data_IF_134024504661
#
_entry.id   IF_134024504661
#
_cell.length_a   1.000
_cell.length_b   1.000
_cell.length_c   1.000
_cell.angle_alpha   90.00
_cell.angle_beta   90.00
_cell.angle_gamma   90.00
#
_symmetry.space_group_name_H-M   'P 1'
#
loop_
_entity.id
_entity.type
_entity.pdbx_description
1 polymer ?
#
# COMPACT_ATOMS: atom_id res chain seq x y z
N UNK A 1 -0.46 9.08 -4.29
CA UNK A 1 -1.88 9.20 -4.02
C UNK A 1 -1.72 8.46 -2.12
N UNK A 2 -2.75 8.73 -1.69
CA UNK A 2 -2.50 8.95 -0.60
C UNK A 2 -4.36 8.26 0.08
N UNK A 3 -3.79 7.34 1.09
CA UNK A 3 -5.32 6.32 1.60
C UNK A 3 -5.27 5.50 3.17
N UNK A 4 -6.25 6.44 3.38
CA UNK A 4 -6.34 6.35 5.30
C UNK A 4 -7.23 5.40 5.39
N UNK A 5 -7.01 4.13 6.15
CA UNK A 5 -8.12 3.56 6.92
C UNK A 5 -8.59 2.60 5.76
N UNK A 6 -10.00 2.40 5.29
CA UNK A 6 -10.51 1.81 4.11
C UNK A 6 -10.23 2.37 2.82
N UNK A 7 -10.02 3.93 2.66
CA UNK A 7 -9.42 4.48 1.61
C UNK A 7 -7.91 4.31 1.22
N UNK A 8 -7.08 3.23 2.19
CA UNK A 8 -5.67 2.14 1.93
C UNK A 8 -6.18 1.12 0.94
N UNK A 9 -7.54 0.30 1.22
CA UNK A 9 -7.79 -0.60 -0.08
C UNK A 9 -8.19 0.19 -1.54
N UNK A 10 -8.91 1.06 -1.43
CA UNK A 10 -9.46 1.96 -2.48
C UNK A 10 -8.34 2.43 -3.29
N UNK A 11 -7.08 3.15 -2.68
CA UNK A 11 -6.15 3.48 -3.45
C UNK A 11 -5.24 2.45 -3.88
N UNK A 12 -5.23 1.31 -3.16
CA UNK A 12 -4.42 0.26 -3.61
C UNK A 12 -4.65 -0.53 -5.21
N UNK A 13 -6.71 -1.17 -4.72
CA UNK A 13 -6.83 -1.42 -6.09
C UNK A 13 -6.82 -0.63 -7.17
N UNK A 14 -7.50 1.00 -6.85
CA UNK A 14 -6.74 1.62 -7.90
C UNK A 14 -6.11 1.88 -8.84
N UNK A 15 -4.82 1.66 -8.00
CA UNK A 15 -3.39 1.96 -8.63
C UNK A 15 -2.74 1.10 -9.58
N UNK A 16 -3.22 -0.22 -8.72
CA UNK A 16 -3.45 -1.50 -9.69
C UNK A 16 -3.45 -1.41 -10.60
N UNK A 17 -5.30 -1.22 -10.88
CA UNK A 17 -5.95 -1.10 -11.97
C UNK A 17 -5.14 0.04 -13.05
N UNK A 18 -4.88 0.99 -12.39
CA UNK A 18 -4.06 2.04 -13.28
C UNK A 18 -3.00 1.57 -14.06
N UNK A 19 -2.33 0.86 -13.35
CA UNK A 19 -1.02 0.08 -14.11
C UNK A 19 -1.34 -0.97 -15.02
N UNK A 20 -2.04 -1.87 -14.42
CA UNK A 20 -3.09 -2.83 -15.54
C UNK A 20 -3.36 -2.59 -16.96
N UNK A 21 -4.13 -0.97 -16.84
CA UNK A 21 -4.55 -0.21 -18.21
C UNK A 21 -3.39 0.29 -18.77
N UNK A 22 -2.15 0.95 -17.69
CA UNK A 22 -1.20 1.29 -18.33
C UNK A 22 -0.18 0.43 -19.32
N UNK A 23 -0.14 -0.75 -18.66
CA UNK A 23 0.58 -1.63 -19.30
C UNK A 23 0.18 -2.81 -20.43
N UNK A 24 -1.20 -2.72 -20.40
CA UNK A 24 -1.96 -3.12 -21.80
C UNK A 24 -1.80 -1.84 -22.79
N UNK A 25 -2.16 -0.70 -22.59
CA UNK A 25 -1.97 0.28 -23.60
C UNK A 25 -0.43 0.10 -23.73
N UNK A 26 0.63 -0.45 -23.52
CA UNK A 26 1.95 0.09 -23.77
C UNK A 26 2.75 1.26 -23.04
N UNK A 27 2.37 1.42 -21.53
CA UNK A 27 3.33 2.10 -20.84
C UNK A 27 3.05 3.78 -21.09
N UNK A 28 1.84 4.14 -22.29
CA UNK A 28 1.90 5.28 -21.99
C UNK A 28 1.93 6.16 -21.09
N UNK A 29 1.36 6.26 -19.89
CA UNK A 29 1.15 7.19 -19.03
C UNK A 29 2.14 7.28 -17.88
N UNK A 30 3.09 6.26 -18.01
CA UNK A 30 4.00 5.87 -16.92
C UNK A 30 3.77 5.48 -15.16
N UNK A 31 2.28 4.88 -14.87
CA UNK A 31 1.82 5.12 -13.50
C UNK A 31 2.90 5.14 -12.48
N UNK A 32 3.84 4.15 -12.86
CA UNK A 32 4.33 3.26 -11.63
C UNK A 32 5.76 4.29 -11.39
N UNK A 33 5.95 5.06 -12.47
CA UNK A 33 7.51 6.21 -12.16
C UNK A 33 6.55 7.37 -11.43
N UNK A 34 5.44 7.57 -11.76
CA UNK A 34 4.62 8.87 -11.32
C UNK A 34 3.80 8.72 -9.97
N UNK A 35 4.08 7.34 -9.75
CA UNK A 35 2.83 7.38 -8.79
C UNK A 35 4.07 7.62 -7.37
N UNK A 36 3.62 7.97 -6.14
CA UNK A 36 4.19 7.65 -4.78
C UNK A 36 3.06 7.07 -3.95
N UNK A 37 2.89 6.29 -3.35
CA UNK A 37 1.91 5.67 -2.43
C UNK A 37 2.00 5.76 -0.82
N UNK A 38 1.35 6.28 -0.25
CA UNK A 38 1.15 6.75 1.26
C UNK A 38 -0.07 6.01 1.51
N UNK A 39 -0.17 5.13 2.77
CA UNK A 39 -0.90 4.57 3.42
C UNK A 39 -1.04 4.80 4.80
N UNK A 40 -2.37 5.15 5.63
CA UNK A 40 -1.99 5.18 7.06
C UNK A 40 -3.01 4.79 7.72
N UNK A 41 -3.44 3.97 8.61
CA UNK A 41 -4.40 2.83 9.57
C UNK A 41 -4.43 2.26 8.52
N UNK A 42 -4.16 1.52 7.29
CA UNK A 42 -4.10 0.39 6.68
C UNK A 42 -4.87 -0.68 7.40
N UNK A 43 -5.76 -1.42 6.59
CA UNK A 43 -6.50 -2.85 7.15
C UNK A 43 -6.25 -4.03 5.60
N UNK A 44 -4.99 -3.15 5.55
CA UNK A 44 -4.90 -4.28 3.87
C UNK A 44 -4.43 -5.24 3.91
N UNK A 45 -3.52 -5.57 4.97
CA UNK A 45 -3.01 -7.15 5.91
C UNK A 45 -4.62 -8.11 6.05
N UNK A 46 -4.71 -7.48 6.72
CA UNK A 46 -6.20 -7.93 7.60
C UNK A 46 -6.81 -8.31 6.36
N UNK A 47 -7.84 -7.53 5.58
CA UNK A 47 -8.31 -7.65 4.45
C UNK A 47 -7.59 -8.98 3.35
N UNK A 48 -6.45 -8.77 2.86
CA UNK A 48 -5.63 -10.03 2.53
C UNK A 48 -5.74 -11.12 3.02
N UNK A 49 -5.55 -11.69 4.40
CA UNK A 49 -5.71 -12.46 5.10
C UNK A 49 -7.38 -13.28 5.03
N UNK A 50 -8.36 -12.36 5.06
CA UNK A 50 -9.93 -12.54 5.41
C UNK A 50 -9.98 -13.39 3.59
N UNK A 51 -9.73 -12.60 2.54
CA UNK A 51 -9.90 -13.06 1.11
C UNK A 51 -9.33 -14.67 0.91
N UNK A 52 -7.78 -14.65 1.56
CA UNK A 52 -7.29 -15.90 1.38
C UNK A 52 -7.75 -17.27 1.96
N UNK A 53 -8.38 -16.89 3.38
CA UNK A 53 -8.87 -18.16 4.43
C UNK A 53 -10.36 -17.99 3.71
N UNK A 54 -11.33 -17.17 3.03
CA UNK A 54 -12.13 -17.47 2.30
C UNK A 54 -11.95 -18.33 0.37
N UNK A 55 -10.90 -18.04 0.27
CA UNK A 55 -10.72 -18.56 -1.19
C UNK A 55 -9.96 -20.16 -0.61
N UNK A 56 -10.38 -20.89 0.36
CA UNK A 56 -9.90 -22.15 0.29
C UNK A 56 -10.68 -23.20 -0.09
N UNK A 57 -11.34 -23.12 -0.76
CA UNK A 57 -12.31 -23.68 -1.73
C UNK A 57 -11.81 -24.06 -3.61
N UNK A 58 -11.24 -22.82 -4.02
CA UNK A 58 -11.68 -23.25 -5.32
C UNK A 58 -10.15 -22.68 -6.13
N UNK A 59 -9.09 -23.44 -6.07
CA UNK A 59 -7.69 -23.22 -5.80
C UNK A 59 -6.51 -22.54 -6.89
N UNK A 60 -6.74 -22.88 -8.06
CA UNK A 60 -5.37 -22.67 -9.17
C UNK A 60 -5.51 -21.24 -9.99
N UNK A 61 -6.90 -21.48 -10.58
CA UNK A 61 -7.40 -20.63 -11.81
C UNK A 61 -7.96 -18.84 -11.32
N UNK A 62 -8.47 -19.30 -9.95
CA UNK A 62 -8.44 -18.00 -9.73
C UNK A 62 -7.24 -17.13 -8.96
N UNK A 63 -6.54 -18.05 -8.42
CA UNK A 63 -5.08 -17.36 -8.19
C UNK A 63 -4.12 -16.96 -9.35
N UNK A 64 -4.20 -17.46 -10.33
CA UNK A 64 -3.30 -16.67 -11.16
C UNK A 64 -4.23 -15.16 -11.82
N UNK A 65 -5.05 -15.54 -11.68
CA UNK A 65 -6.28 -14.70 -12.32
C UNK A 65 -6.08 -13.31 -11.23
N UNK A 66 -6.14 -13.41 -10.13
CA UNK A 66 -5.58 -12.42 -8.83
C UNK A 66 -4.79 -11.38 -9.00
N UNK A 67 -3.80 -12.58 -9.42
CA UNK A 67 -2.35 -12.45 -9.92
C UNK A 67 -2.55 -11.30 -10.64
N UNK A 68 -2.90 -11.37 -11.90
CA UNK A 68 -3.03 -10.71 -13.06
C UNK A 68 -3.95 -9.52 -12.67
N UNK A 69 -4.96 -9.74 -11.84
CA UNK A 69 -5.84 -8.73 -10.96
C UNK A 69 -4.30 -7.58 -10.39
N UNK A 70 -3.81 -7.99 -9.57
CA UNK A 70 -2.84 -7.10 -8.74
C UNK A 70 -1.01 -7.28 -8.98
N UNK A 71 -0.91 -6.46 -10.41
CA UNK A 71 0.29 -6.25 -10.27
C UNK A 71 1.36 -5.81 -9.30
N UNK A 72 1.01 -4.62 -8.67
CA UNK A 72 1.93 -4.86 -7.38
C UNK A 72 2.38 -5.69 -6.37
N UNK A 73 1.43 -6.93 -6.13
CA UNK A 73 1.43 -7.96 -5.49
C UNK A 73 2.80 -9.03 -6.08
N UNK A 74 2.74 -9.17 -7.57
CA UNK A 74 3.26 -10.24 -8.37
C UNK A 74 4.50 -9.58 -8.58
N UNK A 75 4.85 -8.96 -9.01
CA UNK A 75 5.85 -7.98 -9.54
C UNK A 75 6.40 -6.75 -8.94
N UNK A 76 7.93 -6.65 -8.25
CA UNK A 76 8.54 -5.12 -7.86
C UNK A 76 8.47 -4.31 -9.08
N UNK A 77 8.70 -4.66 -10.20
CA UNK A 77 8.73 -3.96 -11.41
C UNK A 77 7.52 -2.69 -11.64
N UNK A 78 6.80 -3.34 -11.17
CA UNK A 78 5.11 -2.59 -11.47
C UNK A 78 4.64 -2.23 -10.36
N UNK A 79 5.83 -1.96 -9.00
CA UNK A 79 5.49 -1.17 -8.04
C UNK A 79 5.66 0.47 -7.80
N UNK A 80 5.34 1.22 -7.69
CA UNK A 80 5.66 2.69 -7.28
C UNK A 80 7.16 3.04 -6.74
N UNK A 81 7.93 3.43 -7.34
CA UNK A 81 8.84 4.03 -6.77
C UNK A 81 9.01 4.08 -4.85
N UNK A 82 8.37 4.23 -3.93
CA UNK A 82 7.35 4.47 -2.69
C UNK A 82 6.38 3.94 -2.47
N UNK A 83 6.38 3.57 -1.47
CA UNK A 83 5.43 2.44 -0.72
C UNK A 83 5.23 2.72 0.78
N UNK A 84 4.86 3.84 1.30
CA UNK A 84 5.26 4.12 2.62
C UNK A 84 3.97 3.77 3.33
N UNK A 85 3.99 2.91 4.64
CA UNK A 85 2.85 2.65 5.41
C UNK A 85 3.23 3.55 6.87
N UNK A 86 1.90 4.00 7.01
CA UNK A 86 1.95 4.68 8.46
C UNK A 86 0.96 3.54 9.73
N UNK A 87 1.70 3.17 10.24
CA UNK A 87 0.90 2.41 11.19
C UNK A 87 0.93 2.54 13.22
N UNK A 88 0.33 2.42 13.85
CA UNK A 88 0.45 2.57 15.33
C UNK A 88 -0.31 0.72 15.95
N UNK A 89 0.46 0.59 16.76
CA UNK A 89 0.23 -0.56 17.97
C UNK A 89 -0.99 -0.44 18.72
N UNK A 90 -1.35 0.89 18.86
CA UNK A 90 -2.46 1.68 19.49
C UNK A 90 -4.16 1.59 18.38
N UNK A 91 -4.02 1.02 17.02
CA UNK A 91 -4.73 1.31 15.80
C UNK A 91 -5.07 0.04 15.86
N UNK A 92 -6.40 -0.83 16.32
CA UNK A 92 -6.38 -2.13 15.93
C UNK A 92 -6.70 -2.47 14.49
N UNK A 93 -7.53 -1.55 13.48
CA UNK A 93 -7.45 -1.57 12.23
C UNK A 93 -6.21 -1.74 11.42
N UNK A 94 -5.36 -1.03 12.00
CA UNK A 94 -4.25 -1.30 11.29
C UNK A 94 -2.54 -2.15 11.47
N UNK A 95 -2.10 -2.28 11.16
CA UNK A 95 -0.72 -3.14 11.30
C UNK A 95 0.58 -2.57 10.24
N UNK A 96 1.32 -3.54 10.62
CA UNK A 96 2.21 -3.54 9.50
C UNK A 96 1.91 -4.18 8.01
N UNK A 97 2.18 -3.66 7.07
CA UNK A 97 1.86 -4.28 6.26
C UNK A 97 3.22 -5.77 5.68
N UNK A 98 3.07 -6.71 5.97
CA UNK A 98 3.71 -7.56 5.75
C UNK A 98 3.52 -8.67 4.78
N UNK A 99 2.08 -8.60 4.46
CA UNK A 99 1.82 -9.81 3.24
C UNK A 99 2.06 -9.41 1.88
N UNK A 100 2.39 -7.79 1.61
CA UNK A 100 2.68 -7.99 0.35
C UNK A 100 4.15 -8.22 -0.15
N UNK A 101 4.98 -8.14 0.73
CA UNK A 101 6.69 -8.41 0.41
C UNK A 101 6.90 -9.62 0.57
N UNK A 102 7.64 -10.43 -0.41
CA UNK A 102 8.67 -11.38 0.40
C UNK A 102 9.65 -11.22 1.65
N UNK A 103 9.64 -11.79 2.43
CA UNK A 103 10.42 -11.78 3.83
C UNK A 103 11.86 -11.98 3.43
N UNK A 104 11.92 -13.01 2.26
CA UNK A 104 13.48 -12.99 1.78
C UNK A 104 13.97 -11.74 0.86
N UNK A 105 13.27 -10.79 0.09
CA UNK A 105 13.41 -10.06 -0.67
C UNK A 105 14.11 -8.57 -0.02
N UNK A 106 15.73 -7.92 -0.63
CA UNK A 106 15.97 -6.82 -0.59
C UNK A 106 15.74 -5.86 -1.48
N UNK A 107 14.24 -6.00 -2.57
CA UNK A 107 14.03 -4.74 -3.03
C UNK A 107 13.55 -3.49 -2.38
N UNK A 108 13.98 -2.31 -3.23
CA UNK A 108 14.24 -0.89 -2.79
C UNK A 108 12.72 -0.23 -2.63
N UNK A 109 11.83 -1.31 -3.30
CA UNK A 109 10.27 -0.83 -3.56
C UNK A 109 9.04 -1.82 -3.06
N UNK A 110 10.36 -2.52 -1.52
CA UNK A 110 9.05 -3.42 -0.71
C UNK A 110 8.75 -2.12 0.62
N UNK A 111 7.72 -1.92 1.08
CA UNK A 111 6.72 -1.30 1.35
C UNK A 111 7.65 -0.98 2.98
N UNK A 112 7.58 0.42 3.36
CA UNK A 112 8.09 0.86 4.05
C UNK A 112 7.33 1.41 4.84
N UNK A 113 7.40 0.54 6.17
CA UNK A 113 6.59 0.52 7.01
C UNK A 113 6.99 1.55 8.41
N UNK A 114 6.64 2.61 8.65
CA UNK A 114 7.01 3.73 9.76
C UNK A 114 5.48 3.61 10.96
N UNK A 115 6.64 3.49 11.77
CA UNK A 115 5.24 3.48 13.04
C UNK A 115 5.08 5.15 13.35
N UNK A 116 4.08 5.83 13.93
CA UNK A 116 3.34 6.59 14.32
C UNK A 116 3.41 6.58 15.89
N UNK A 117 4.43 7.36 16.54
CA UNK A 117 4.71 7.66 17.99
C UNK A 117 3.84 8.37 18.64
N UNK A 118 3.26 9.03 17.66
CA UNK A 118 2.46 10.72 18.38
C UNK A 118 0.39 10.15 18.30
N UNK A 119 0.57 8.50 17.29
CA UNK A 119 -0.48 7.75 17.70
C UNK A 119 -1.00 6.89 18.64
N UNK A 120 -1.25 7.25 20.05
CA UNK A 120 -1.11 6.58 20.99
C UNK A 120 -2.21 6.04 21.76
N UNK A 121 -3.36 6.45 21.13
CA UNK A 121 -4.73 6.38 22.20
C UNK A 121 -5.25 5.56 21.54
N UNK A 122 -5.49 4.28 22.27
CA UNK A 122 -6.26 3.44 21.85
C UNK A 122 -7.54 3.44 21.19
N UNK A 123 -7.88 2.79 19.56
CA UNK A 123 -8.68 3.35 18.49
C UNK A 123 -8.48 4.32 18.00
N UNK A 124 -8.73 5.64 19.41
CA UNK A 124 -8.61 6.88 18.50
C UNK A 124 -7.26 6.95 17.67
N UNK A 125 -6.29 6.24 17.90
CA UNK A 125 -4.84 6.26 17.25
C UNK A 125 -5.19 5.95 15.41
N UNK A 126 -6.28 5.16 15.09
CA UNK A 126 -6.79 5.23 14.07
C UNK A 126 -7.01 6.46 12.99
N UNK A 127 -7.22 7.77 13.90
CA UNK A 127 -7.53 9.06 13.09
C UNK A 127 -6.52 9.86 13.41
N UNK A 128 -5.68 9.62 14.55
CA UNK A 128 -4.52 10.61 15.58
C UNK A 128 -3.56 10.64 14.22
N UNK A 129 -3.30 9.87 13.02
CA UNK A 129 -2.32 10.10 11.89
C UNK A 129 -2.13 11.31 11.17
N UNK A 130 -3.52 11.96 11.08
CA UNK A 130 -3.59 13.41 10.66
C UNK A 130 -3.14 14.47 11.13
N UNK A 131 -2.87 14.48 12.31
CA UNK A 131 -2.81 15.29 12.91
C UNK A 131 -1.06 15.38 13.57
N UNK A 132 -0.52 14.20 12.97
CA UNK A 132 0.96 13.89 13.53
C UNK A 132 1.57 14.45 12.97
N UNK A 133 3.05 15.30 13.33
CA UNK A 133 4.42 15.26 12.75
C UNK A 133 4.63 14.55 11.55
N UNK A 134 4.90 12.94 11.88
CA UNK A 134 5.46 11.86 11.11
C UNK A 134 4.44 12.01 9.79
N UNK A 135 2.94 12.12 9.79
CA UNK A 135 2.35 11.86 8.71
C UNK A 135 2.74 13.79 8.17
N UNK A 136 2.58 14.35 8.23
CA UNK A 136 3.10 16.11 7.56
C UNK A 136 4.49 15.95 6.65
N UNK A 137 5.48 15.39 8.09
CA UNK A 137 7.05 14.99 7.36
C UNK A 137 6.82 14.45 5.83
N UNK A 138 5.94 13.19 6.16
CA UNK A 138 6.07 12.45 5.07
C UNK A 138 5.63 12.71 3.63
N UNK A 139 4.29 13.21 4.18
CA UNK A 139 4.02 14.17 2.76
C UNK A 139 4.35 15.42 2.46
N UNK A 140 5.08 15.98 3.26
CA UNK A 140 6.16 17.01 2.44
C UNK A 140 7.12 16.41 1.37
N UNK A 141 7.98 15.15 2.22
CA UNK A 141 8.56 15.01 1.64
C UNK A 141 8.12 14.02 0.33
N UNK A 142 7.17 13.60 0.28
CA UNK A 142 6.49 12.50 -0.56
C UNK A 142 6.05 13.58 -1.99
N UNK A 143 5.68 15.09 -1.54
CA UNK A 143 5.69 16.01 -2.71
C UNK A 143 6.85 16.94 -3.48
N UNK A 144 8.20 16.95 -2.07
CA UNK A 144 8.65 17.57 -2.66
C UNK A 144 9.82 16.84 -3.84
N UNK A 145 10.14 15.47 -3.24
CA UNK A 145 10.83 14.76 -4.06
C UNK A 145 10.14 13.86 -5.45
N UNK A 146 8.98 14.18 -5.32
CA UNK A 146 8.18 13.47 -6.83
C UNK A 146 8.29 15.33 -7.75
N UNK A 147 8.42 16.33 -7.52
CA UNK A 147 8.75 17.95 -8.41
C UNK A 147 10.71 17.51 -8.77
N UNK A 148 11.06 16.78 -8.42
CA UNK A 148 12.84 16.87 -8.89
C UNK A 148 12.87 15.65 -9.84
N UNK A 149 12.96 16.44 -10.73
CA UNK A 149 12.94 14.96 -12.35
C UNK A 149 14.67 14.89 -12.45
#
# INVERSE_FOLDING_TARGET
MIGHSLGSVITYDAVNTMIRRDLMNGNPLRVVDRTTLLTSGSPLDKTAFLFRHQSKGMHDVREGLAQMMQPMISDYGTRPKRWINLWSPNDWVSGELEFYDDPASRDLRRVENIQDLQATTPLLAHNQYWDGETFGAILYRALVHAYVP
#
